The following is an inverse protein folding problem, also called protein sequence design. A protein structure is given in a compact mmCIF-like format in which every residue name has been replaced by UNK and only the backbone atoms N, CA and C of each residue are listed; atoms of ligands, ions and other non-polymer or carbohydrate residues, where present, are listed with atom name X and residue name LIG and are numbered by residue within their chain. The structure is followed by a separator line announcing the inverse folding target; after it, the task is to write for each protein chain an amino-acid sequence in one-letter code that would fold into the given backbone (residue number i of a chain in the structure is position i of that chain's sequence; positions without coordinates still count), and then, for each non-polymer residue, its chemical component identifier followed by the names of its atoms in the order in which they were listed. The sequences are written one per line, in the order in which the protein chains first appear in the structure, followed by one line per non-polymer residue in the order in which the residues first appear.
data_IF_671516724504
#
_entry.id   IF_671516724504
#
_cell.length_a   1.000
_cell.length_b   1.000
_cell.length_c   1.000
_cell.angle_alpha   90.00
_cell.angle_beta   90.00
_cell.angle_gamma   90.00
#
_symmetry.space_group_name_H-M   'P 1'
#
loop_
_entity.id
_entity.type
_entity.pdbx_description
1 polymer ?
#
# COMPACT_ATOMS: atom_id res chain seq x y z
N UNK A 1 -15.12 25.93 16.55
CA UNK A 1 -14.80 24.76 15.47
C UNK A 1 -15.31 24.54 14.29
N UNK A 2 -16.77 24.00 14.64
CA UNK A 2 -17.85 23.48 14.20
C UNK A 2 -17.97 24.18 13.11
N UNK A 3 -18.55 25.79 13.08
CA UNK A 3 -19.17 26.36 11.88
C UNK A 3 -17.69 26.66 10.78
N UNK A 4 -16.29 26.77 11.33
CA UNK A 4 -15.23 27.07 10.25
C UNK A 4 -15.19 25.53 9.24
N UNK A 5 -15.58 24.47 10.27
CA UNK A 5 -15.58 23.21 9.44
C UNK A 5 -16.68 23.09 8.45
N UNK A 6 -17.63 23.66 8.54
CA UNK A 6 -19.33 23.16 8.02
C UNK A 6 -18.62 24.62 6.70
N UNK A 7 -18.52 25.63 7.19
CA UNK A 7 -17.68 26.02 5.32
C UNK A 7 -17.11 25.63 4.57
N UNK A 8 -15.73 25.16 5.55
CA UNK A 8 -14.72 24.32 4.86
C UNK A 8 -15.07 23.09 3.71
N UNK A 9 -16.28 22.50 4.43
CA UNK A 9 -16.72 21.31 3.45
C UNK A 9 -17.82 21.58 2.88
N UNK A 10 -18.48 23.03 2.55
CA UNK A 10 -19.44 23.58 1.98
C UNK A 10 -18.09 24.30 0.50
N UNK A 11 -17.32 24.19 0.86
CA UNK A 11 -15.89 25.34 -0.33
C UNK A 11 -15.60 24.11 -1.03
N UNK A 12 -14.61 22.96 0.02
CA UNK A 12 -14.04 21.92 -0.61
C UNK A 12 -14.59 20.34 -0.79
N UNK A 13 -16.25 20.50 -0.84
CA UNK A 13 -16.32 19.57 -0.81
C UNK A 13 -16.26 18.95 -2.63
N UNK A 14 -15.86 19.18 -3.29
CA UNK A 14 -15.83 19.06 -4.70
C UNK A 14 -14.07 18.78 -4.52
N UNK A 15 -13.37 19.71 -4.19
CA UNK A 15 -12.14 19.64 -4.55
C UNK A 15 -10.85 19.61 -2.87
N UNK A 16 -10.24 19.32 -2.47
CA UNK A 16 -9.54 20.04 -1.44
C UNK A 16 -8.67 21.09 -1.63
N UNK A 17 -8.10 21.98 -0.60
CA UNK A 17 -6.85 22.84 -0.88
C UNK A 17 -5.57 22.01 -1.39
N UNK A 18 -5.08 22.88 -2.39
CA UNK A 18 -3.38 22.09 -3.32
C UNK A 18 -2.50 22.21 -1.74
N UNK A 19 -2.58 22.78 -0.96
CA UNK A 19 -2.10 22.72 0.71
C UNK A 19 -3.00 22.93 1.69
N UNK A 20 -3.69 21.74 1.89
CA UNK A 20 -4.41 20.94 2.95
C UNK A 20 -3.72 21.19 4.43
N UNK A 21 -2.18 20.82 4.50
CA UNK A 21 -1.79 21.21 5.97
C UNK A 21 -1.58 22.45 5.85
N UNK A 22 -0.83 23.76 5.34
CA UNK A 22 -0.99 24.67 5.05
C UNK A 22 -2.41 24.93 5.54
N UNK A 23 -3.34 25.30 4.95
CA UNK A 23 -5.09 25.39 5.22
C UNK A 23 -5.31 24.79 6.39
N UNK A 24 -5.29 23.81 7.26
CA UNK A 24 -5.54 22.89 8.07
C UNK A 24 -4.50 23.82 9.44
N UNK A 25 -3.37 24.08 9.22
CA UNK A 25 -2.34 25.08 10.60
C UNK A 25 -3.01 26.25 10.92
N UNK A 26 -3.61 27.35 9.67
CA UNK A 26 -4.20 28.49 9.22
C UNK A 26 -5.31 28.58 9.86
N UNK A 27 -6.28 27.57 9.80
CA UNK A 27 -7.74 27.97 9.59
C UNK A 27 -7.98 27.00 11.36
N UNK A 28 -7.25 26.25 11.85
CA UNK A 28 -7.25 25.41 12.41
C UNK A 28 -6.25 25.39 13.85
N UNK A 29 -5.20 25.83 13.46
CA UNK A 29 -3.79 25.69 14.38
C UNK A 29 -3.50 24.04 14.66
N UNK A 30 -3.70 23.60 14.14
CA UNK A 30 -3.10 22.49 13.98
C UNK A 30 -1.66 21.80 13.02
N UNK A 31 -1.03 21.85 13.48
CA UNK A 31 0.28 20.88 12.79
C UNK A 31 0.07 19.51 12.12
N UNK A 32 -0.06 19.07 10.94
CA UNK A 32 -0.42 17.83 10.58
C UNK A 32 0.52 17.45 10.35
N UNK A 33 2.15 17.85 10.46
CA UNK A 33 3.35 17.52 10.12
C UNK A 33 3.33 15.97 11.23
N UNK A 34 3.48 14.38 9.77
CA UNK A 34 4.43 13.46 10.74
C UNK A 34 5.47 12.98 10.22
N UNK A 35 5.69 12.31 11.09
CA UNK A 35 7.47 11.69 10.67
C UNK A 35 7.44 9.93 10.77
N UNK A 36 7.43 9.32 9.88
CA UNK A 36 7.35 7.86 9.51
C UNK A 36 8.54 6.99 8.61
N UNK A 37 9.04 6.44 9.49
CA UNK A 37 10.27 5.04 9.49
C UNK A 37 11.42 5.89 8.07
N UNK A 38 11.59 7.15 8.63
CA UNK A 38 12.61 8.41 8.80
C UNK A 38 12.21 9.15 7.49
N UNK A 39 11.02 9.38 7.20
CA UNK A 39 10.46 10.86 6.18
C UNK A 39 9.77 11.54 7.61
N UNK A 40 10.30 12.41 6.56
CA UNK A 40 8.93 13.77 7.09
C UNK A 40 7.69 13.93 6.30
N UNK A 41 6.44 14.10 6.66
CA UNK A 41 5.30 14.35 5.72
C UNK A 41 4.80 15.21 6.26
N UNK A 42 4.18 16.00 5.04
CA UNK A 42 3.39 17.56 5.19
C UNK A 42 2.55 16.88 6.08
N UNK A 43 1.27 15.89 6.04
CA UNK A 43 0.13 15.61 6.75
C UNK A 43 0.33 13.75 6.28
N UNK A 44 -0.28 12.85 7.08
CA UNK A 44 -0.56 11.51 7.58
C UNK A 44 -1.53 11.00 6.69
N UNK A 45 -2.12 12.03 5.17
CA UNK A 45 -2.91 11.19 4.62
C UNK A 45 -1.90 10.47 3.17
N UNK A 46 -2.39 9.64 2.98
CA UNK A 46 -2.41 8.88 1.89
C UNK A 46 -2.97 8.19 1.56
N UNK A 47 -2.73 6.88 0.53
CA UNK A 47 -3.29 5.77 -0.33
C UNK A 47 -2.48 4.98 -0.18
N UNK A 48 -3.23 3.39 0.28
CA UNK A 48 -2.73 2.12 0.59
C UNK A 48 -3.04 1.38 -0.99
N UNK A 49 -1.97 0.40 -0.72
CA UNK A 49 -2.07 -0.88 -2.26
C UNK A 49 -3.12 -1.06 -2.61
N UNK A 50 -3.80 -1.08 -3.71
CA UNK A 50 -4.98 -1.15 -4.45
C UNK A 50 -4.77 -0.62 -6.09
N UNK A 51 -6.10 -0.77 -6.14
CA UNK A 51 -6.31 -0.72 -8.06
C UNK A 51 -5.70 1.04 -8.58
N UNK A 52 -5.43 1.51 -7.54
CA UNK A 52 -5.31 3.15 -7.92
C UNK A 52 -3.61 3.01 -7.75
N UNK A 53 -2.89 2.33 -7.71
CA UNK A 53 -1.70 2.57 -7.37
C UNK A 53 -0.59 2.18 -8.18
N UNK A 54 -0.93 1.40 -9.40
CA UNK A 54 -0.66 0.63 -10.55
C UNK A 54 0.18 1.06 -11.72
N UNK A 55 0.50 2.59 -11.59
CA UNK A 55 1.03 3.31 -12.72
C UNK A 55 1.58 4.39 -12.16
N UNK A 56 2.27 5.38 -13.61
CA UNK A 56 2.78 6.50 -13.05
C UNK A 56 2.07 7.58 -13.34
N UNK A 57 1.12 7.40 -13.80
CA UNK A 57 -0.34 8.26 -14.32
C UNK A 57 -1.18 8.52 -13.01
N UNK A 58 -1.33 7.47 -11.89
CA UNK A 58 -1.79 7.58 -10.99
C UNK A 58 -0.92 8.61 -9.68
N UNK A 59 0.37 8.00 -9.55
CA UNK A 59 0.86 8.64 -9.04
C UNK A 59 1.46 10.01 -8.81
N UNK A 60 1.24 10.56 -10.19
CA UNK A 60 1.36 11.58 -10.94
C UNK A 60 0.17 12.26 -10.02
N UNK A 61 -1.19 11.53 -10.57
CA UNK A 61 -2.41 12.89 -10.13
C UNK A 61 -2.49 12.98 -8.19
N UNK A 62 -1.56 11.15 -7.50
CA UNK A 62 -1.40 11.44 -5.96
C UNK A 62 -1.15 12.62 -5.66
N UNK A 63 0.11 12.96 -6.16
CA UNK A 63 0.89 14.09 -6.50
C UNK A 63 0.50 15.24 -6.46
N UNK A 64 0.00 15.35 -7.26
CA UNK A 64 -0.95 16.72 -7.70
C UNK A 64 -2.04 16.71 -6.85
N UNK A 65 -2.64 15.82 -6.45
CA UNK A 65 -4.00 16.01 -5.09
C UNK A 65 -3.56 16.30 -3.74
N UNK A 66 -2.09 16.62 -3.81
CA UNK A 66 -1.44 16.87 -2.57
C UNK A 66 -1.16 15.62 -1.50
N UNK A 67 -1.12 14.23 -2.29
CA UNK A 67 -1.15 13.15 -1.25
C UNK A 67 0.37 12.99 -0.29
N UNK A 68 0.39 12.55 0.55
CA UNK A 68 1.50 12.44 1.18
C UNK A 68 2.39 11.36 1.08
N UNK A 69 2.04 10.11 1.14
CA UNK A 69 2.34 8.93 0.76
C UNK A 69 1.58 8.00 0.09
N UNK A 70 1.99 7.34 -0.74
CA UNK A 70 1.08 6.01 -1.50
C UNK A 70 2.13 4.87 -1.65
N UNK A 71 1.10 3.71 -1.42
CA UNK A 71 1.59 2.50 -1.56
C UNK A 71 1.25 1.67 -2.61
N UNK A 72 2.29 1.30 -3.65
CA UNK A 72 2.13 0.54 -4.94
C UNK A 72 1.11 -0.58 -4.20
N UNK A 73 0.72 -1.05 -5.41
CA UNK A 73 -0.04 -2.60 -5.15
C UNK A 73 0.70 -3.45 -5.86
N UNK A 74 0.15 -4.51 -4.45
CA UNK A 74 1.08 -5.55 -4.05
C UNK A 74 1.85 -6.29 -5.16
N UNK A 75 2.78 -6.82 -4.93
CA UNK A 75 3.25 -7.83 -6.29
C UNK A 75 3.79 -8.82 -5.62
N UNK A 76 3.82 -9.89 -5.78
CA UNK A 76 4.02 -11.38 -5.48
C UNK A 76 4.86 -11.57 -5.70
N UNK A 77 6.35 -12.08 -4.83
CA UNK A 77 7.54 -12.50 -4.61
C UNK A 77 7.57 -13.91 -5.59
N UNK A 78 9.00 -13.29 -6.09
CA UNK A 78 9.36 -14.79 -6.84
C UNK A 78 10.78 -15.24 -6.88
N UNK A 79 11.14 -16.39 -7.59
CA UNK A 79 12.24 -16.88 -7.33
C UNK A 79 12.98 -16.62 -8.65
N UNK A 80 14.60 -16.57 -8.76
CA UNK A 80 15.41 -16.72 -9.62
C UNK A 80 14.53 -17.53 -11.31
N UNK A 81 13.75 -18.01 -11.16
CA UNK A 81 13.25 -18.69 -12.68
C UNK A 81 11.78 -18.51 -12.29
N UNK A 82 11.36 -17.33 -11.77
CA UNK A 82 9.57 -16.77 -11.82
C UNK A 82 8.76 -17.54 -11.48
N UNK A 83 9.13 -18.46 -10.06
CA UNK A 83 8.38 -19.22 -9.34
C UNK A 83 7.77 -18.10 -8.29
N UNK A 84 6.22 -18.92 -8.27
CA UNK A 84 5.46 -17.39 -7.24
C UNK A 84 5.03 -18.36 -6.50
N UNK A 85 5.52 -18.67 -5.00
CA UNK A 85 4.15 -19.44 -4.12
C UNK A 85 2.98 -19.62 -4.28
N UNK A 86 2.60 -18.50 -3.79
CA UNK A 86 1.35 -17.08 -3.53
C UNK A 86 1.35 -16.56 -4.85
N UNK A 87 1.06 -17.27 -5.79
CA UNK A 87 0.76 -16.88 -7.34
C UNK A 87 -0.15 -16.75 -7.38
N UNK A 88 -1.35 -17.71 -6.79
CA UNK A 88 -2.67 -17.42 -6.53
C UNK A 88 -3.28 -16.33 -6.34
N UNK A 89 -2.63 -15.50 -5.69
CA UNK A 89 -3.10 -14.15 -4.98
C UNK A 89 -2.44 -12.96 -6.40
N UNK A 90 -2.72 -13.11 -7.39
CA UNK A 90 -2.03 -12.72 -8.82
C UNK A 90 -3.21 -12.54 -9.91
N UNK A 91 -4.53 -12.09 -9.35
CA UNK A 91 -5.73 -11.81 -9.85
C UNK A 91 -6.06 -10.75 -10.56
N UNK A 92 -6.04 -10.82 -11.98
CA UNK A 92 -6.29 -10.06 -12.60
C UNK A 92 -7.44 -9.02 -12.33
N UNK A 93 -7.69 -7.96 -12.30
CA UNK A 93 -9.15 -7.65 -11.86
C UNK A 93 -10.08 -7.55 -13.53
N UNK A 94 -11.39 -7.70 -12.54
CA UNK A 94 -12.45 -7.90 -13.85
C UNK A 94 -13.50 -6.51 -14.01
N UNK A 95 -13.69 -6.26 -12.54
CA UNK A 95 -14.48 -4.91 -12.39
C UNK A 95 -14.89 -4.69 -10.80
N UNK A 96 -15.36 -3.08 -10.71
CA UNK A 96 -15.54 -2.87 -9.56
C UNK A 96 -17.04 -3.04 -9.29
N UNK A 97 -17.30 -3.79 -7.94
CA UNK A 97 -18.55 -3.99 -7.32
C UNK A 97 -19.15 -2.99 -6.71
N UNK A 98 -20.07 -2.40 -6.40
CA UNK A 98 -20.74 -1.58 -5.13
C UNK A 98 -21.84 -2.49 -4.76
N UNK A 99 -21.92 -2.93 -3.71
CA UNK A 99 -22.46 -3.75 -2.96
C UNK A 99 -23.24 -3.22 -1.30
N UNK A 100 -24.79 -3.18 -1.39
CA UNK A 100 -25.34 -3.01 -0.21
C UNK A 100 -24.94 -3.64 0.76
N UNK A 101 -24.67 -2.72 1.81
CA UNK A 101 -24.43 -3.50 3.38
C UNK A 101 -25.39 -2.71 4.19
N UNK A 102 -25.21 -3.83 5.61
CA UNK A 102 -25.85 -3.05 6.40
C UNK A 102 -25.51 -2.93 7.99
N UNK A 103 -25.25 -2.19 8.86
CA UNK A 103 -24.03 -2.41 10.00
C UNK A 103 -25.02 -2.90 10.83
N UNK A 104 -24.33 -3.40 12.15
CA UNK A 104 -24.84 -4.40 12.75
C UNK A 104 -26.10 -3.54 13.82
N UNK A 105 -26.00 -2.32 13.35
CA UNK A 105 -27.15 -1.09 14.22
C UNK A 105 -28.46 -0.85 13.18
N UNK A 106 -28.04 -2.00 11.80
CA UNK A 106 -29.29 -1.73 10.88
C UNK A 106 -29.51 -0.42 9.72
N UNK A 107 -28.46 0.75 10.05
CA UNK A 107 -28.09 1.43 8.97
C UNK A 107 -27.56 0.78 7.51
N UNK A 108 -28.16 1.41 6.81
CA UNK A 108 -27.72 1.24 5.35
C UNK A 108 -26.26 2.01 5.18
N UNK A 109 -25.59 1.25 4.47
CA UNK A 109 -24.60 1.50 3.59
C UNK A 109 -24.10 0.93 2.38
N UNK A 110 -23.17 1.74 1.53
CA UNK A 110 -22.22 0.79 0.83
C UNK A 110 -21.05 0.53 0.86
N UNK A 111 -20.68 -0.86 -0.14
CA UNK A 111 -18.81 -0.81 0.22
C UNK A 111 -19.06 -1.55 -1.66
N UNK A 112 -17.39 -0.43 -2.12
CA UNK A 112 -17.29 -0.37 -3.34
C UNK A 112 -15.68 -1.25 -3.09
N UNK A 113 -16.08 -2.63 -3.67
CA UNK A 113 -15.15 -3.40 -3.55
C UNK A 113 -14.53 -4.12 -5.50
N UNK A 114 -13.14 -3.74 -5.55
CA UNK A 114 -12.31 -4.30 -6.58
C UNK A 114 -12.25 -5.92 -6.52
N UNK A 115 -12.61 -7.21 -7.56
CA UNK A 115 -12.41 -8.05 -7.48
C UNK A 115 -11.13 -8.40 -7.81
N UNK A 116 -10.16 -7.47 -7.98
CA UNK A 116 -8.64 -7.94 -8.03
C UNK A 116 -7.77 -8.58 -7.05
N UNK A 117 -6.97 -9.51 -7.03
CA UNK A 117 -5.70 -9.27 -6.32
C UNK A 117 -4.52 -9.60 -6.86
N UNK A 118 -3.60 -8.28 -5.97
CA UNK A 118 -1.95 -8.43 -5.74
C UNK A 118 -1.67 -7.47 -7.29
N UNK A 119 -1.06 -7.56 -7.83
CA UNK A 119 -0.24 -7.59 -9.19
C UNK A 119 -0.28 -8.04 -9.92
N UNK A 120 -0.58 -8.38 -11.15
CA UNK A 120 -1.34 -9.22 -12.23
C UNK A 120 0.05 -8.95 -13.41
N UNK A 121 0.59 -7.91 -13.59
CA UNK A 121 1.54 -8.21 -14.76
C UNK A 121 2.70 -8.73 -14.40
N UNK A 122 3.80 -8.57 -15.24
CA UNK A 122 5.11 -8.99 -15.09
C UNK A 122 5.46 -8.27 -13.71
N UNK A 123 6.88 -8.82 -13.21
CA UNK A 123 7.44 -8.53 -12.37
C UNK A 123 8.44 -7.53 -12.87
N UNK A 124 9.21 -7.19 -13.68
CA UNK A 124 9.69 -6.54 -14.65
C UNK A 124 8.95 -5.22 -14.89
N UNK A 125 8.07 -5.21 -14.95
CA UNK A 125 6.83 -3.76 -15.00
C UNK A 125 6.42 -3.20 -13.89
N UNK A 126 6.38 -4.48 -12.65
CA UNK A 126 6.54 -3.52 -11.52
C UNK A 126 7.77 -3.18 -11.08
N UNK A 127 8.93 -3.53 -11.81
CA UNK A 127 10.59 -2.83 -11.50
C UNK A 127 10.29 -1.49 -11.65
N UNK A 128 9.69 -1.68 -12.75
CA UNK A 128 9.83 -0.41 -13.87
C UNK A 128 8.81 0.90 -13.05
N UNK A 129 7.79 0.33 -12.42
CA UNK A 129 7.12 1.22 -11.49
C UNK A 129 7.60 1.70 -10.27
N UNK A 130 8.74 0.56 -9.73
CA UNK A 130 9.46 0.78 -8.46
C UNK A 130 10.46 1.62 -8.36
N UNK A 131 11.34 2.04 -9.93
CA UNK A 131 12.12 3.07 -10.09
C UNK A 131 11.66 4.15 -10.16
N UNK A 132 10.52 4.22 -10.76
CA UNK A 132 9.63 5.76 -10.76
C UNK A 132 9.30 5.84 -9.53
N UNK A 133 8.99 5.45 -9.02
CA UNK A 133 8.33 5.51 -7.64
C UNK A 133 9.55 6.06 -6.60
N UNK A 134 10.74 5.64 -6.92
CA UNK A 134 12.00 5.98 -6.04
C UNK A 134 12.41 7.30 -6.45
N UNK A 135 12.16 7.56 -7.50
CA UNK A 135 13.12 9.11 -7.87
C UNK A 135 11.79 9.82 -7.98
N UNK A 136 10.24 10.12 -7.65
CA UNK A 136 9.55 10.43 -7.05
C UNK A 136 9.37 10.80 -5.41
N UNK A 137 9.88 9.90 -4.81
CA UNK A 137 10.19 9.75 -3.91
C UNK A 137 10.92 10.66 -3.33
N UNK A 138 12.39 10.39 -4.04
CA UNK A 138 14.04 11.05 -4.15
C UNK A 138 13.02 12.66 -3.79
N UNK A 139 12.76 13.10 -4.73
CA UNK A 139 12.23 14.37 -5.37
C UNK A 139 11.59 15.50 -4.02
N UNK A 140 11.22 14.63 -2.96
CA UNK A 140 10.42 14.77 -1.84
C UNK A 140 9.00 15.60 -1.66
N UNK A 141 8.49 15.16 -2.93
CA UNK A 141 6.93 15.10 -3.68
C UNK A 141 6.07 14.73 -2.84
N UNK A 142 6.54 12.96 -2.86
CA UNK A 142 5.65 12.18 -2.66
C UNK A 142 5.96 10.78 -2.27
N UNK A 143 5.92 10.40 -0.99
CA UNK A 143 6.55 8.97 -0.28
C UNK A 143 6.12 7.74 -1.31
N UNK A 144 6.35 7.16 -1.69
CA UNK A 144 5.97 6.11 -2.62
C UNK A 144 6.67 4.80 -1.80
N UNK A 145 5.71 3.76 -1.46
CA UNK A 145 5.99 2.56 -0.92
C UNK A 145 5.80 1.30 -1.53
N UNK A 146 7.22 0.79 -2.36
CA UNK A 146 6.43 -0.81 -3.21
C UNK A 146 5.97 -1.58 -1.86
N UNK A 147 5.17 -2.28 -1.90
CA UNK A 147 4.13 -3.81 -1.09
C UNK A 147 4.28 -4.91 -2.08
N UNK A 148 5.30 -5.74 -1.13
CA UNK A 148 5.31 -7.13 -1.49
C UNK A 148 4.65 -8.05 -0.49
N UNK A 149 4.03 -9.33 -1.51
CA UNK A 149 3.79 -10.26 -0.71
C UNK A 149 4.30 -11.71 -1.23
N UNK A 150 5.43 -12.21 0.03
CA UNK A 150 6.39 -12.78 0.07
C UNK A 150 5.40 -14.28 0.23
N UNK A 151 6.59 -15.45 0.17
CA UNK A 151 5.64 -16.57 0.86
C UNK A 151 5.26 -16.60 2.27
N UNK A 152 4.15 -17.34 2.92
CA UNK A 152 3.94 -17.55 3.91
C UNK A 152 3.85 -18.89 4.62
N UNK A 153 4.57 -19.11 4.85
CA UNK A 153 4.59 -20.77 5.16
C UNK A 153 4.04 -21.16 5.96
N UNK A 154 3.60 -22.73 6.28
CA UNK A 154 2.61 -23.79 6.88
C UNK A 154 3.73 -23.36 8.24
N UNK A 155 3.38 -24.41 9.76
CA UNK A 155 3.56 -24.16 10.98
C UNK A 155 5.10 -25.18 10.25
N UNK A 156 5.01 -26.35 9.60
CA UNK A 156 5.81 -27.22 9.11
C UNK A 156 6.83 -27.14 8.20
N UNK A 157 6.32 -26.16 7.46
CA UNK A 157 6.75 -25.62 6.13
C UNK A 157 8.18 -25.03 6.00
N UNK A 158 8.86 -25.14 5.49
CA UNK A 158 10.73 -24.19 5.70
C UNK A 158 10.10 -22.69 4.75
N UNK A 159 10.68 -21.62 4.80
CA UNK A 159 10.37 -20.12 3.98
C UNK A 159 11.16 -20.47 3.01
N UNK A 160 10.66 -20.10 1.66
CA UNK A 160 11.24 -20.01 0.21
C UNK A 160 12.11 -19.53 0.25
N UNK A 161 13.48 -19.16 1.02
CA UNK A 161 14.41 -18.06 1.10
C UNK A 161 14.33 -17.19 -0.24
N UNK A 162 15.27 -18.21 -1.55
CA UNK A 162 15.39 -17.71 -2.86
C UNK A 162 13.92 -17.01 -3.11
N UNK A 163 12.81 -16.84 -2.97
CA UNK A 163 11.67 -15.54 -3.00
C UNK A 163 12.16 -14.70 -2.71
N UNK A 164 12.17 -14.73 -1.59
CA UNK A 164 12.41 -14.01 -0.37
C UNK A 164 14.34 -12.66 -0.71
N UNK A 165 15.14 -13.21 -1.17
CA UNK A 165 16.48 -13.14 -1.71
C UNK A 165 16.32 -12.21 -3.05
N UNK A 166 15.82 -13.01 -4.05
CA UNK A 166 15.45 -12.34 -5.22
C UNK A 166 14.61 -11.72 -5.59
N UNK A 167 13.57 -11.20 -4.58
CA UNK A 167 12.73 -10.22 -4.88
C UNK A 167 12.95 -9.05 -4.31
N UNK A 168 13.17 -9.36 -2.91
CA UNK A 168 13.88 -8.39 -2.21
C UNK A 168 15.26 -7.63 -3.28
N UNK A 169 16.36 -8.14 -3.28
CA UNK A 169 17.96 -7.95 -4.38
C UNK A 169 17.30 -6.92 -5.32
N UNK A 170 16.26 -7.37 -6.23
CA UNK A 170 16.00 -6.70 -7.55
C UNK A 170 15.23 -5.57 -7.27
N UNK A 171 13.96 -5.53 -6.05
CA UNK A 171 13.48 -4.28 -5.56
C UNK A 171 14.50 -2.98 -4.91
N UNK A 172 15.64 -3.58 -4.27
CA UNK A 172 16.56 -2.22 -3.66
C UNK A 172 17.57 -1.96 -4.81
N UNK A 173 17.47 -2.96 -6.25
CA UNK A 173 18.38 -2.40 -7.64
C UNK A 173 17.41 -1.34 -8.31
N UNK A 174 16.55 -1.72 -8.32
CA UNK A 174 15.28 -1.14 -8.97
C UNK A 174 15.01 0.20 -8.26
N UNK A 175 15.17 0.26 -7.22
CA UNK A 175 14.76 1.44 -6.22
C UNK A 175 16.07 2.21 -6.22
N UNK A 176 17.22 1.87 -6.16
CA UNK A 176 18.68 2.50 -6.50
C UNK A 176 19.21 3.37 -5.30
N UNK A 177 19.52 4.26 -5.43
CA UNK A 177 20.42 5.09 -3.89
C UNK A 177 19.65 4.89 -2.93
N UNK A 178 19.58 4.59 -1.86
CA UNK A 178 19.16 4.72 -0.32
C UNK A 178 18.73 3.48 -0.04
N UNK A 179 18.01 3.79 1.07
CA UNK A 179 17.11 2.74 1.96
C UNK A 179 15.80 2.31 1.49
N UNK A 180 15.46 1.46 0.43
CA UNK A 180 14.58 0.62 0.55
C UNK A 180 13.13 0.85 1.61
N UNK A 181 12.20 1.68 1.39
CA UNK A 181 11.40 1.43 2.64
C UNK A 181 10.09 0.72 1.66
N UNK A 182 9.84 -0.80 2.65
CA UNK A 182 8.92 -1.90 1.86
C UNK A 182 7.71 -1.89 2.78
N UNK A 183 6.26 -2.30 2.07
CA UNK A 183 5.44 -2.41 2.77
C UNK A 183 5.71 -4.30 2.79
N UNK A 184 5.70 -5.18 3.58
CA UNK A 184 5.28 -6.60 3.62
C UNK A 184 4.10 -6.85 3.78
N UNK A 185 3.29 -6.90 2.82
CA UNK A 185 1.80 -7.52 2.68
C UNK A 185 1.57 -8.84 3.25
N UNK A 186 1.40 -8.86 4.62
CA UNK A 186 1.32 -9.76 5.31
C UNK A 186 0.08 -10.53 5.18
N UNK A 187 -1.29 -9.76 4.60
CA UNK A 187 -2.63 -10.65 4.05
C UNK A 187 -2.48 -11.77 3.73
N UNK A 188 -2.11 -13.06 4.43
CA UNK A 188 -3.68 -13.60 4.09
C UNK A 188 -4.62 -13.70 4.37
N UNK A 189 -5.43 -14.12 4.15
CA UNK A 189 -6.80 -14.53 4.77
C UNK A 189 -7.56 -14.01 5.80
N UNK A 190 -8.02 -12.38 5.81
CA UNK A 190 -8.75 -11.76 6.59
C UNK A 190 -9.57 -10.49 6.01
N UNK A 191 -10.86 -11.42 5.75
CA UNK A 191 -12.40 -11.32 6.39
C UNK A 191 -12.86 -12.40 5.88
N UNK A 192 -12.98 -13.40 7.14
CA UNK A 192 -13.66 -14.26 7.20
C UNK A 192 -13.02 -16.25 7.16
N UNK A 193 -11.54 -16.04 6.59
CA UNK A 193 -10.58 -17.56 6.59
C UNK A 193 -10.13 -18.21 7.62
N UNK A 194 -10.59 -19.09 7.90
CA UNK A 194 -10.37 -20.30 9.32
C UNK A 194 -8.56 -19.86 9.39
N UNK A 195 -7.79 -19.89 8.55
CA UNK A 195 -6.69 -18.98 8.52
C UNK A 195 -6.12 -17.74 9.34
N UNK A 196 -7.64 -17.09 9.55
CA UNK A 196 -7.02 -16.13 10.56
C UNK A 196 -7.02 -16.85 11.97
N UNK A 197 -7.54 -17.68 12.29
CA UNK A 197 -7.51 -18.23 13.68
C UNK A 197 -6.42 -18.78 14.16
N UNK A 198 -5.32 -18.74 13.16
CA UNK A 198 -4.37 -19.56 13.97
C UNK A 198 -2.70 -18.70 13.91
N UNK A 199 -2.92 -18.43 15.23
CA UNK A 199 -2.38 -17.06 16.01
C UNK A 199 -0.64 -18.12 15.99
N UNK A 200 -0.37 -19.00 16.14
CA UNK A 200 0.64 -19.26 16.10
C UNK A 200 1.16 -19.40 15.01
N UNK A 201 1.00 -19.56 13.85
CA UNK A 201 1.59 -19.53 12.55
C UNK A 201 1.53 -17.77 12.31
N UNK A 202 0.52 -16.73 12.07
CA UNK A 202 1.03 -15.45 12.67
C UNK A 202 2.13 -14.85 13.15
N UNK A 203 2.39 -15.25 14.32
CA UNK A 203 3.59 -14.96 15.48
C UNK A 203 4.26 -15.22 14.49
N UNK A 204 4.68 -16.72 14.01
CA UNK A 204 5.67 -17.21 13.51
C UNK A 204 6.36 -16.11 12.27
N UNK A 205 5.14 -15.94 11.44
CA UNK A 205 5.46 -15.16 10.43
C UNK A 205 5.90 -13.42 11.07
N UNK A 206 5.06 -13.02 11.95
CA UNK A 206 5.80 -11.83 12.36
C UNK A 206 6.65 -11.47 12.95
N UNK A 207 7.47 -12.49 13.29
CA UNK A 207 8.96 -12.58 13.91
C UNK A 207 9.85 -13.12 12.64
N UNK A 208 9.66 -14.11 12.26
CA UNK A 208 10.68 -14.79 11.01
C UNK A 208 10.71 -13.39 10.03
N UNK A 209 9.72 -13.48 9.16
CA UNK A 209 9.65 -12.54 8.32
C UNK A 209 10.36 -11.34 8.21
N UNK A 210 10.54 -11.00 8.36
CA UNK A 210 11.07 -9.34 8.61
C UNK A 210 12.90 -9.95 8.73
N UNK A 211 13.30 -10.64 9.07
CA UNK A 211 14.57 -11.77 9.12
C UNK A 211 14.94 -12.54 7.76
N UNK A 212 14.20 -12.46 6.68
CA UNK A 212 14.10 -13.09 5.31
C UNK A 212 13.86 -12.08 4.42
N UNK A 213 13.96 -10.48 4.74
CA UNK A 213 13.68 -9.59 4.20
C UNK A 213 14.90 -8.62 4.30
N UNK A 214 16.28 -8.99 3.47
CA UNK A 214 17.21 -8.54 3.48
C UNK A 214 18.13 -7.36 1.90
#
# INVERSE_FOLDING_TARGET
MRARLERDFERFKRELPRDLAGHVREAYRIDLTARYLGYTLPHPVGKGSGQLSLNLEQLETDRAAGLAFVVLKTVVAEDSAGGRSMGAWAIHETRMRVERLRSAEGREGWTVTWKGRGWDRSFEEYLSLVRTAGELTRSGNLVAVPSVKYHLPRMDEPFREEEYRHTTCRLADAWGDGTLTLEKDFSPTLAGDALADERARILRWLREVPGQIR
#
